data_IF_784855464427
#
_entry.id   IF_784855464427
#
_cell.length_a   1.000
_cell.length_b   1.000
_cell.length_c   1.000
_cell.angle_alpha   90.00
_cell.angle_beta   90.00
_cell.angle_gamma   90.00
#
_symmetry.space_group_name_H-M   'P 1'
#
loop_
_entity.id
_entity.type
_entity.pdbx_description
1 polymer ?
#
# COMPACT_ATOMS: atom_id res chain seq x y z
N UNK A 1 -72.78 30.13 39.96
CA UNK A 1 -71.97 31.06 40.63
C UNK A 1 -72.07 32.27 39.43
N UNK A 2 -72.02 33.53 39.31
CA UNK A 2 -72.01 33.87 38.10
C UNK A 2 -70.46 34.76 37.58
N UNK A 3 -69.65 34.94 36.28
CA UNK A 3 -69.57 35.87 35.45
C UNK A 3 -68.27 37.12 35.83
N UNK A 4 -67.31 36.95 35.63
CA UNK A 4 -66.94 37.57 34.20
C UNK A 4 -65.37 37.57 33.87
N UNK A 5 -65.21 37.61 32.25
CA UNK A 5 -64.12 38.19 31.90
C UNK A 5 -63.01 39.59 32.06
N UNK A 6 -61.43 39.21 31.83
CA UNK A 6 -61.05 40.01 31.40
C UNK A 6 -60.24 41.25 32.06
N UNK A 7 -58.83 40.83 32.28
CA UNK A 7 -58.03 42.05 32.12
C UNK A 7 -56.25 41.34 31.46
N UNK A 8 -55.89 41.68 30.08
CA UNK A 8 -54.51 42.10 29.86
C UNK A 8 -53.89 43.09 29.95
N UNK A 9 -52.98 43.57 30.22
CA UNK A 9 -52.20 44.57 29.88
C UNK A 9 -50.83 43.69 31.10
N UNK A 10 -49.89 43.88 30.35
CA UNK A 10 -47.95 44.40 30.99
C UNK A 10 -47.73 45.01 32.11
N UNK A 11 -46.67 44.60 32.58
CA UNK A 11 -45.54 45.17 33.25
C UNK A 11 -44.14 44.19 32.05
N UNK A 12 -43.47 44.55 31.54
CA UNK A 12 -41.77 43.88 31.14
C UNK A 12 -41.00 44.57 32.32
N UNK A 13 -40.62 43.26 32.47
CA UNK A 13 -39.06 43.81 33.59
C UNK A 13 -38.11 42.30 33.04
N UNK A 14 -36.99 42.74 32.14
CA UNK A 14 -35.94 41.59 31.81
C UNK A 14 -35.07 40.66 33.42
N UNK A 15 -35.54 39.37 33.02
CA UNK A 15 -34.68 38.81 33.53
C UNK A 15 -33.80 37.97 32.64
N UNK A 16 -32.68 38.71 32.51
CA UNK A 16 -31.74 37.56 31.76
C UNK A 16 -31.23 36.45 32.13
N UNK A 17 -31.72 35.50 31.82
CA UNK A 17 -31.45 34.28 31.87
C UNK A 17 -29.83 33.14 31.99
N UNK A 18 -28.96 33.85 32.32
CA UNK A 18 -28.02 33.26 32.25
C UNK A 18 -27.83 31.55 31.95
N UNK A 19 -27.91 31.22 30.78
CA UNK A 19 -28.18 29.76 30.62
C UNK A 19 -26.60 29.17 30.54
N UNK A 20 -26.79 28.27 31.85
CA UNK A 20 -25.21 27.24 32.40
C UNK A 20 -25.52 26.43 31.14
N UNK A 21 -25.08 26.33 30.02
CA UNK A 21 -24.41 25.38 29.54
C UNK A 21 -23.41 24.63 30.32
N UNK A 22 -24.56 23.87 30.85
CA UNK A 22 -23.85 22.11 31.65
C UNK A 22 -23.09 21.57 30.31
N UNK A 23 -21.67 21.75 30.42
CA UNK A 23 -21.04 20.54 29.32
C UNK A 23 -21.14 19.13 29.66
N UNK A 24 -21.64 18.38 28.90
CA UNK A 24 -21.85 16.96 29.69
C UNK A 24 -20.81 16.65 29.58
N UNK A 25 -20.20 16.61 30.89
CA UNK A 25 -18.72 15.77 30.90
C UNK A 25 -19.25 14.44 30.63
N UNK A 26 -18.70 13.98 29.45
CA UNK A 26 -18.70 12.30 29.41
C UNK A 26 -18.37 11.82 29.96
N UNK A 27 -19.35 10.34 31.13
CA UNK A 27 -18.54 9.99 32.41
C UNK A 27 -17.06 9.04 31.75
N UNK A 28 -16.46 9.42 32.89
CA UNK A 28 -15.05 8.98 33.27
C UNK A 28 -15.08 7.42 32.47
N UNK A 29 -14.43 6.49 31.55
CA UNK A 29 -14.36 5.21 31.41
C UNK A 29 -14.16 4.24 32.82
N UNK A 30 -15.36 3.54 33.18
CA UNK A 30 -15.44 2.96 34.60
C UNK A 30 -14.43 2.09 34.19
N UNK A 31 -13.18 1.85 35.46
CA UNK A 31 -12.63 0.87 35.15
C UNK A 31 -12.52 -1.12 34.91
N UNK A 32 -12.29 -1.12 33.69
CA UNK A 32 -12.31 -2.44 33.42
C UNK A 32 -12.08 -3.30 34.43
N UNK A 33 -13.20 -4.19 34.22
CA UNK A 33 -13.51 -5.37 35.25
C UNK A 33 -12.33 -6.17 35.17
N UNK A 34 -11.38 -6.69 36.36
CA UNK A 34 -10.52 -7.29 36.09
C UNK A 34 -10.63 -8.75 35.18
N UNK A 35 -11.80 -9.19 35.77
CA UNK A 35 -12.72 -10.34 34.36
C UNK A 35 -13.88 -9.93 34.24
N UNK A 36 -13.62 -10.60 32.65
CA UNK A 36 -14.59 -9.71 31.79
C UNK A 36 -15.93 -10.54 31.92
N UNK A 37 -15.85 -11.79 32.80
CA UNK A 37 -17.02 -12.70 32.81
C UNK A 37 -17.93 -12.04 34.09
N UNK A 38 -17.42 -10.87 34.78
CA UNK A 38 -17.86 -10.52 35.77
C UNK A 38 -18.93 -9.36 35.16
N UNK A 39 -19.00 -8.39 34.51
CA UNK A 39 -19.66 -7.45 34.16
C UNK A 39 -19.92 -7.37 32.85
N UNK A 40 -21.44 -6.90 32.43
CA UNK A 40 -21.74 -6.85 31.10
C UNK A 40 -20.68 -6.11 30.22
N UNK A 41 -20.95 -6.94 29.04
CA UNK A 41 -19.65 -5.96 27.55
C UNK A 41 -20.28 -4.65 27.33
N UNK A 42 -19.65 -3.91 26.73
CA UNK A 42 -19.95 -2.30 25.70
C UNK A 42 -21.31 -2.92 24.86
N UNK A 43 -22.27 -2.55 24.78
CA UNK A 43 -22.91 -2.06 23.72
C UNK A 43 -22.58 -1.84 22.25
N UNK A 44 -23.22 -2.60 21.30
CA UNK A 44 -22.59 -2.50 20.31
C UNK A 44 -22.84 -0.93 19.33
N UNK A 45 -21.64 -0.81 18.48
CA UNK A 45 -21.44 0.41 18.03
C UNK A 45 -21.76 0.41 16.38
N UNK A 46 -21.88 1.38 15.69
CA UNK A 46 -22.10 2.04 14.18
C UNK A 46 -20.85 1.57 13.58
N UNK A 47 -19.36 1.81 14.29
CA UNK A 47 -18.44 1.28 13.24
C UNK A 47 -17.64 0.86 14.33
N UNK A 48 -16.72 -0.32 13.99
CA UNK A 48 -15.94 -1.01 14.90
C UNK A 48 -14.25 -0.01 15.01
N UNK A 49 -14.19 -0.67 16.37
CA UNK A 49 -12.43 -0.15 16.48
C UNK A 49 -11.66 -0.79 17.26
N UNK A 50 -10.16 -1.15 16.79
CA UNK A 50 -9.41 -1.50 17.24
C UNK A 50 -9.35 -1.80 18.90
N UNK A 51 -9.08 -2.90 18.91
CA UNK A 51 -8.73 -3.23 20.78
C UNK A 51 -7.85 -2.42 21.14
N UNK A 52 -7.85 -1.94 22.92
CA UNK A 52 -6.91 -1.03 23.41
C UNK A 52 -5.51 -1.24 23.03
N UNK A 53 -4.91 -2.75 23.33
CA UNK A 53 -3.82 -3.20 22.96
C UNK A 53 -3.66 -3.48 21.77
N UNK A 54 -4.07 -3.24 20.55
CA UNK A 54 -3.62 -3.50 19.52
C UNK A 54 -3.76 -2.29 18.63
N UNK A 55 -2.13 -1.39 18.59
CA UNK A 55 -2.03 0.14 18.14
C UNK A 55 -0.98 -0.07 16.90
N UNK A 56 -1.14 -1.26 15.94
CA UNK A 56 -0.49 -0.47 14.41
C UNK A 56 -0.72 0.30 13.56
N UNK A 57 0.30 0.97 13.21
CA UNK A 57 0.17 2.58 12.55
C UNK A 57 1.15 2.51 11.38
N UNK A 58 0.85 3.62 10.99
CA UNK A 58 1.96 3.83 9.80
C UNK A 58 2.85 5.01 10.39
N UNK A 59 4.42 4.43 10.01
CA UNK A 59 5.54 5.39 10.27
C UNK A 59 5.24 6.45 8.92
N UNK A 60 5.39 7.67 9.55
CA UNK A 60 5.48 8.93 8.19
C UNK A 60 6.75 9.10 7.71
N UNK A 61 7.02 9.18 6.55
CA UNK A 61 8.22 9.56 6.04
C UNK A 61 8.01 11.08 5.21
N UNK A 62 8.71 11.75 5.88
CA UNK A 62 8.22 13.43 6.05
C UNK A 62 6.51 13.37 5.61
N UNK A 63 6.38 14.72 4.73
CA UNK A 63 5.14 14.81 4.49
C UNK A 63 4.49 13.95 3.16
N UNK A 64 5.51 13.78 2.61
CA UNK A 64 5.22 13.16 1.02
C UNK A 64 4.87 11.36 1.00
N UNK A 65 5.13 10.92 2.41
CA UNK A 65 3.97 9.40 2.10
C UNK A 65 4.46 8.58 3.80
N UNK A 66 4.45 7.04 4.03
CA UNK A 66 4.23 5.88 5.12
C UNK A 66 4.17 5.21 4.99
N UNK A 67 4.91 4.39 5.56
CA UNK A 67 5.26 2.62 5.49
C UNK A 67 3.92 2.17 6.20
N UNK A 68 3.95 0.81 5.79
CA UNK A 68 2.32 -0.54 6.33
C UNK A 68 3.47 -0.81 7.74
N UNK A 69 3.35 -1.33 8.20
CA UNK A 69 3.28 -1.88 9.43
C UNK A 69 3.31 -3.50 9.69
N UNK A 70 4.13 -3.87 8.52
CA UNK A 70 3.75 -5.57 8.46
C UNK A 70 4.08 -6.40 8.87
N UNK A 71 5.30 -6.10 10.65
CA UNK A 71 5.26 -6.71 11.20
C UNK A 71 4.01 -7.13 12.58
N UNK A 72 3.32 -5.81 12.27
CA UNK A 72 1.97 -5.53 13.24
C UNK A 72 0.23 -6.53 12.48
N UNK A 73 0.78 -7.07 11.08
CA UNK A 73 -0.49 -7.58 10.48
C UNK A 73 -0.33 -8.80 9.83
N UNK A 74 -1.38 -9.52 10.05
CA UNK A 74 -1.96 -10.81 9.93
C UNK A 74 -2.48 -11.27 8.42
N UNK A 75 -1.97 -12.44 7.50
CA UNK A 75 -2.43 -12.62 6.51
C UNK A 75 -1.71 -11.75 5.53
N UNK A 76 -2.22 -11.44 4.19
CA UNK A 76 -1.87 -10.69 2.97
C UNK A 76 -2.91 -9.64 3.06
N UNK A 77 -3.93 -9.02 3.39
CA UNK A 77 -4.97 -8.25 3.53
C UNK A 77 -4.51 -6.96 4.13
N UNK A 78 -3.71 -5.98 3.48
CA UNK A 78 -3.41 -4.35 4.13
C UNK A 78 -4.83 -4.16 4.62
N UNK A 79 -4.92 -3.61 6.31
CA UNK A 79 -6.06 -2.47 6.18
C UNK A 79 -6.32 -1.07 5.65
N UNK A 80 -7.13 -0.90 5.17
CA UNK A 80 -6.95 0.98 4.17
C UNK A 80 -6.21 1.88 4.85
N UNK A 81 -6.84 1.55 6.15
CA UNK A 81 -6.07 2.94 7.18
C UNK A 81 -4.60 2.88 7.39
N UNK A 82 -4.11 1.39 7.14
CA UNK A 82 -3.09 0.85 7.18
C UNK A 82 -2.27 1.07 6.12
N UNK A 83 -2.56 0.82 4.71
CA UNK A 83 -2.00 1.06 3.27
C UNK A 83 -0.79 1.92 3.08
N UNK A 84 -0.31 1.84 2.81
CA UNK A 84 1.36 2.91 2.63
C UNK A 84 0.41 4.34 1.75
N UNK A 85 1.54 5.33 2.19
CA UNK A 85 1.20 6.39 1.42
C UNK A 85 1.98 6.74 0.58
N UNK A 86 1.90 7.66 -0.98
CA UNK A 86 3.10 7.96 -1.24
C UNK A 86 2.41 9.56 -2.42
N UNK A 87 3.09 10.51 -1.84
CA UNK A 87 2.61 11.70 -2.52
C UNK A 87 3.10 12.82 -2.77
N UNK A 88 3.11 13.42 -3.94
CA UNK A 88 4.49 14.63 -4.36
C UNK A 88 4.04 16.02 -4.22
N UNK A 89 2.23 16.33 -4.01
CA UNK A 89 1.96 17.58 -3.45
C UNK A 89 0.41 17.33 -2.47
N UNK A 90 0.99 16.18 -1.67
CA UNK A 90 -0.08 16.45 -0.68
C UNK A 90 -1.11 15.60 -1.38
N UNK A 91 -2.39 15.14 -0.47
CA UNK A 91 -3.54 14.90 -0.81
C UNK A 91 -4.49 15.76 -0.81
N UNK A 92 -5.17 15.85 -2.14
CA UNK A 92 -6.39 17.03 -2.48
C UNK A 92 -7.72 16.23 -1.95
N UNK A 93 -8.50 17.06 -1.83
CA UNK A 93 -10.03 16.82 -1.36
C UNK A 93 -10.73 16.92 -2.69
N UNK A 94 -11.19 15.85 -3.28
CA UNK A 94 -12.19 15.95 -4.34
C UNK A 94 -13.44 15.56 -4.33
N UNK A 95 -14.54 16.23 -4.38
CA UNK A 95 -16.43 16.05 -4.49
C UNK A 95 -16.36 15.23 -5.76
N UNK A 96 -16.71 13.63 -5.19
CA UNK A 96 -17.09 12.99 -6.37
C UNK A 96 -18.19 13.26 -7.44
N UNK A 97 -18.96 14.00 -6.73
CA UNK A 97 -20.17 14.99 -7.95
C UNK A 97 -19.36 15.82 -8.91
N UNK A 98 -18.47 16.51 -8.76
CA UNK A 98 -17.36 17.29 -9.63
C UNK A 98 -16.38 16.71 -10.43
N UNK A 99 -16.27 15.51 -9.80
CA UNK A 99 -15.07 14.62 -10.82
C UNK A 99 -15.62 13.81 -11.58
N UNK A 100 -14.40 14.22 -12.83
CA UNK A 100 -14.55 13.52 -14.05
C UNK A 100 -13.09 12.51 -14.89
N UNK A 101 -13.39 12.12 -15.66
CA UNK A 101 -12.08 11.49 -15.96
C UNK A 101 -12.56 11.69 -17.25
N UNK A 102 -11.45 12.54 -18.27
CA UNK A 102 -10.90 12.64 -19.59
C UNK A 102 -10.91 11.47 -20.17
N UNK A 103 -10.63 11.09 -21.00
CA UNK A 103 -10.28 10.00 -22.17
C UNK A 103 -9.99 10.74 -23.25
N UNK A 104 -8.90 11.10 -23.94
CA UNK A 104 -9.55 11.40 -24.89
C UNK A 104 -7.43 11.17 -26.44
N UNK A 105 -7.67 11.88 -27.43
CA UNK A 105 -5.91 11.55 -28.12
C UNK A 105 -6.48 10.61 -29.28
N UNK A 106 -5.24 9.67 -29.68
CA UNK A 106 -5.58 8.71 -30.87
C UNK A 106 -7.06 7.77 -30.08
N UNK A 107 -7.87 8.41 -30.27
CA UNK A 107 -9.28 7.63 -30.14
C UNK A 107 -10.72 8.17 -31.19
N UNK A 108 -11.48 7.47 -31.44
CA UNK A 108 -13.02 7.99 -32.37
C UNK A 108 -13.05 8.60 -31.93
N UNK A 109 -13.29 8.74 -30.74
CA UNK A 109 -14.69 9.70 -29.61
C UNK A 109 -14.22 9.79 -27.96
N UNK A 110 -13.65 11.00 -28.49
CA UNK A 110 -13.49 11.49 -27.10
C UNK A 110 -14.47 11.75 -26.17
N UNK A 111 -14.28 11.53 -24.47
CA UNK A 111 -14.82 11.32 -23.61
C UNK A 111 -14.69 11.65 -22.36
N UNK A 112 -15.71 11.96 -21.52
CA UNK A 112 -15.83 12.92 -20.34
C UNK A 112 -16.37 11.65 -19.27
N UNK A 113 -15.65 11.26 -18.20
CA UNK A 113 -16.90 9.89 -17.41
C UNK A 113 -16.77 10.54 -16.02
N UNK A 114 -18.04 10.52 -15.38
CA UNK A 114 -18.23 10.98 -14.15
C UNK A 114 -18.11 9.75 -13.54
N UNK A 115 -17.91 10.04 -12.13
CA UNK A 115 -18.08 8.47 -11.10
C UNK A 115 -18.92 7.40 -11.36
N UNK A 116 -20.11 8.32 -11.41
CA UNK A 116 -21.40 7.20 -11.63
C UNK A 116 -21.19 7.05 -13.20
N UNK A 117 -20.84 7.27 -14.31
CA UNK A 117 -20.66 6.82 -15.48
C UNK A 117 -19.27 5.52 -15.19
N UNK A 118 -18.92 5.52 -14.64
CA UNK A 118 -17.51 4.42 -14.23
C UNK A 118 -18.01 3.26 -13.45
N UNK A 119 -19.03 3.89 -12.74
CA UNK A 119 -19.51 2.50 -11.95
C UNK A 119 -21.18 2.04 -12.61
N UNK A 120 -20.96 2.17 -13.89
CA UNK A 120 -22.11 1.51 -14.81
C UNK A 120 -21.67 0.62 -15.86
N UNK A 121 -20.37 0.59 -15.93
CA UNK A 121 -19.57 -0.18 -16.33
C UNK A 121 -19.66 -1.49 -15.64
N UNK A 122 -19.65 -2.49 -16.06
CA UNK A 122 -18.90 -3.84 -15.32
C UNK A 122 -17.51 -3.83 -14.63
N UNK A 123 -18.12 -4.06 -13.48
CA UNK A 123 -16.95 -4.00 -12.41
C UNK A 123 -16.37 -5.81 -12.06
N UNK A 124 -14.78 -5.17 -11.81
CA UNK A 124 -13.93 -6.45 -11.37
C UNK A 124 -13.67 -6.16 -10.18
N UNK A 125 -13.26 -6.84 -9.56
CA UNK A 125 -12.63 -6.73 -7.94
C UNK A 125 -11.36 -7.77 -8.09
N UNK A 126 -9.90 -7.83 -7.74
CA UNK A 126 -8.56 -8.08 -8.02
C UNK A 126 -7.74 -7.70 -6.64
N UNK A 127 -7.49 -8.91 -5.94
CA UNK A 127 -6.37 -8.36 -4.97
C UNK A 127 -5.15 -8.90 -5.61
N UNK A 128 -4.15 -7.41 -5.34
CA UNK A 128 -3.03 -6.90 -6.09
C UNK A 128 -2.41 -6.36 -4.85
N UNK A 129 -1.10 -6.42 -5.14
CA UNK A 129 -0.03 -5.74 -3.87
C UNK A 129 0.13 -4.19 -5.11
N UNK A 130 0.41 -3.02 -4.42
CA UNK A 130 1.19 -1.85 -4.77
C UNK A 130 2.54 -1.98 -3.54
N UNK A 131 3.91 -1.37 -4.78
CA UNK A 131 4.98 -1.08 -3.95
C UNK A 131 5.52 -0.02 -4.50
N UNK A 132 6.28 0.80 -3.97
CA UNK A 132 6.59 2.08 -4.21
C UNK A 132 8.03 1.63 -5.02
N UNK A 133 8.44 1.82 -6.05
CA UNK A 133 9.85 1.42 -6.92
C UNK A 133 11.06 2.18 -5.59
N UNK A 134 11.02 2.82 -4.93
CA UNK A 134 11.69 3.45 -3.50
C UNK A 134 11.35 2.35 -2.78
N UNK A 135 11.01 1.26 -2.93
CA UNK A 135 10.65 0.65 -1.55
C UNK A 135 12.20 -0.23 -0.74
N UNK A 136 12.81 0.24 -0.65
CA UNK A 136 14.28 -0.14 0.20
C UNK A 136 15.16 1.13 1.31
N UNK A 137 14.76 1.00 2.07
CA UNK A 137 15.59 1.78 3.69
C UNK A 137 17.34 0.85 3.14
N UNK A 138 17.90 1.29 2.36
CA UNK A 138 19.71 1.33 2.48
C UNK A 138 20.36 2.06 3.59
N UNK A 139 19.86 2.76 4.40
CA UNK A 139 20.77 3.63 5.64
C UNK A 139 19.82 2.70 6.45
N UNK A 140 19.50 2.16 6.56
CA UNK A 140 18.40 1.05 7.78
C UNK A 140 19.65 0.64 8.75
N UNK A 141 19.74 1.36 9.96
CA UNK A 141 20.19 0.31 11.16
C UNK A 141 20.14 -1.11 11.77
N UNK A 142 20.89 -1.42 12.55
CA UNK A 142 20.19 -2.57 13.21
C UNK A 142 18.42 -2.45 13.70
N UNK A 143 18.33 -1.34 14.35
CA UNK A 143 17.69 -1.03 15.24
C UNK A 143 16.49 -0.81 14.52
N UNK A 144 16.01 -1.62 13.44
CA UNK A 144 14.98 -1.32 12.03
C UNK A 144 13.62 -2.29 12.53
N UNK A 145 12.93 -1.91 12.43
CA UNK A 145 11.42 -2.86 11.67
C UNK A 145 11.10 -3.00 10.44
N UNK A 146 10.63 -4.41 9.98
CA UNK A 146 10.09 -4.45 8.64
C UNK A 146 9.28 -3.29 7.57
N UNK A 147 8.46 -2.68 8.82
CA UNK A 147 8.14 -1.54 8.21
C UNK A 147 9.38 -0.26 8.02
N UNK A 148 10.33 0.24 8.49
CA UNK A 148 11.15 1.08 8.45
C UNK A 148 11.64 0.27 7.07
N UNK A 149 11.90 -0.88 7.20
CA UNK A 149 13.08 -1.36 6.07
C UNK A 149 12.66 -1.38 5.13
N UNK A 150 11.28 -1.60 4.47
CA UNK A 150 10.62 -2.49 3.22
C UNK A 150 8.94 -2.07 3.30
N UNK A 151 8.95 -1.31 4.29
CA UNK A 151 6.77 -1.10 4.17
C UNK A 151 6.32 -0.52 3.24
N UNK A 152 6.82 0.71 2.19
CA UNK A 152 5.96 1.02 1.39
C UNK A 152 5.96 0.39 0.14
N UNK A 153 4.68 -1.15 0.78
CA UNK A 153 3.98 -1.78 0.45
C UNK A 153 2.82 -2.50 0.73
N UNK A 154 1.88 -2.61 0.20
CA UNK A 154 0.47 -2.87 0.66
C UNK A 154 -0.44 -3.68 -0.02
N UNK A 155 -1.40 -4.90 0.37
CA UNK A 155 -2.17 -5.26 -0.77
C UNK A 155 -3.30 -5.03 -0.09
N UNK A 156 -4.35 -5.00 -1.29
CA UNK A 156 -5.84 -4.76 -0.66
C UNK A 156 -6.75 -5.43 -2.41
N UNK A 157 -7.87 -5.85 -1.90
CA UNK A 157 -8.56 -6.02 -3.02
C UNK A 157 -9.33 -4.61 -3.50
N UNK A 158 -8.43 -4.23 -4.75
CA UNK A 158 -8.80 -3.70 -5.51
C UNK A 158 -10.11 -3.78 -6.71
N UNK A 159 -11.76 -2.50 -6.53
CA UNK A 159 -12.82 -2.79 -7.12
C UNK A 159 -12.94 -1.42 -8.25
N UNK A 160 -13.31 -1.91 -9.44
CA UNK A 160 -13.52 -0.93 -10.55
C UNK A 160 -13.29 -1.33 -11.47
N UNK A 161 -13.63 -0.45 -12.65
CA UNK A 161 -13.64 -1.04 -14.36
C UNK A 161 -12.45 -1.16 -15.01
N UNK A 162 -12.22 -2.51 -15.96
CA UNK A 162 -11.16 -2.43 -17.07
C UNK A 162 -11.13 -1.19 -17.74
N UNK A 163 -9.32 -0.85 -17.73
CA UNK A 163 -9.49 -0.26 -18.50
C UNK A 163 -9.67 -0.04 -19.80
N UNK A 164 -9.40 -1.73 -20.76
CA UNK A 164 -9.44 -2.28 -21.87
C UNK A 164 -11.33 -1.94 -22.19
N UNK A 165 -12.00 -1.94 -21.35
CA UNK A 165 -13.44 -2.11 -21.46
C UNK A 165 -13.62 -0.45 -22.13
N UNK A 166 -12.76 0.83 -20.71
CA UNK A 166 -13.02 2.12 -21.54
C UNK A 166 -12.94 2.38 -22.65
N UNK A 167 -11.41 2.02 -23.22
CA UNK A 167 -10.48 1.86 -24.48
C UNK A 167 -11.39 1.47 -25.76
N UNK A 168 -12.18 0.46 -25.34
CA UNK A 168 -13.21 -0.27 -26.52
C UNK A 168 -14.33 0.97 -26.49
N UNK A 169 -14.85 1.67 -25.73
CA UNK A 169 -16.12 2.59 -25.44
C UNK A 169 -15.85 3.84 -26.42
N UNK A 170 -14.39 4.33 -25.98
CA UNK A 170 -13.75 5.50 -26.80
C UNK A 170 -13.12 5.38 -28.48
N UNK A 171 -13.26 4.04 -28.09
CA UNK A 171 -12.71 3.81 -29.57
C UNK A 171 -10.83 3.90 -30.02
N UNK A 172 -10.16 3.51 -29.17
CA UNK A 172 -9.16 3.55 -28.98
C UNK A 172 -8.22 3.18 -30.56
N UNK A 173 -7.44 4.03 -31.10
CA UNK A 173 -7.42 3.81 -32.54
C UNK A 173 -6.08 2.40 -32.35
N UNK A 174 -6.27 1.66 -33.37
CA UNK A 174 -4.78 0.68 -33.26
C UNK A 174 -3.59 1.13 -33.34
N UNK A 175 -3.26 2.49 -34.16
CA UNK A 175 -1.81 3.22 -34.03
C UNK A 175 -1.85 3.40 -32.58
N UNK A 176 -2.58 4.04 -31.24
CA UNK A 176 -2.05 4.26 -30.24
C UNK A 176 -1.45 2.90 -29.24
N UNK A 177 0.00 2.97 -28.99
CA UNK A 177 1.04 2.40 -28.79
C UNK A 177 1.26 3.09 -27.44
N UNK A 178 1.27 3.95 -26.97
CA UNK A 178 0.94 4.66 -25.30
C UNK A 178 -0.31 5.52 -25.06
N UNK A 179 -0.16 5.91 -23.63
CA UNK A 179 -1.37 5.99 -23.23
C UNK A 179 -0.23 7.31 -22.04
N UNK A 180 -1.04 8.52 -21.90
CA UNK A 180 -0.73 9.30 -20.53
C UNK A 180 -1.80 9.07 -19.10
N UNK A 181 -0.99 8.97 -18.72
CA UNK A 181 -2.25 8.74 -17.49
C UNK A 181 -2.02 10.01 -16.24
N UNK A 182 -2.60 10.91 -16.09
CA UNK A 182 -2.51 12.62 -15.28
C UNK A 182 -3.33 12.45 -14.13
N UNK A 183 -2.93 13.01 -12.78
CA UNK A 183 -3.74 12.87 -11.55
C UNK A 183 -4.09 14.54 -11.23
N UNK A 184 -5.07 14.67 -10.60
CA UNK A 184 -5.66 16.14 -10.19
C UNK A 184 -4.92 16.52 -8.95
N UNK A 185 -3.96 15.82 -8.61
CA UNK A 185 -3.18 16.92 -7.41
C UNK A 185 -2.16 17.71 -8.13
N UNK A 186 -1.75 18.56 -7.04
CA UNK A 186 -1.30 19.84 -7.64
C UNK A 186 0.34 18.93 -8.07
N UNK A 187 0.88 18.49 -8.05
CA UNK A 187 1.83 17.90 -8.75
C UNK A 187 1.86 17.87 -10.15
N UNK A 188 0.05 17.57 -11.15
CA UNK A 188 -0.08 16.53 -12.02
C UNK A 188 0.77 15.83 -11.87
N UNK A 189 0.99 15.00 -10.87
CA UNK A 189 1.57 13.05 -11.29
C UNK A 189 0.96 12.97 -12.74
N UNK A 190 1.98 12.53 -13.81
CA UNK A 190 1.44 11.89 -14.83
C UNK A 190 3.03 11.19 -15.71
N UNK A 191 2.30 9.78 -16.31
CA UNK A 191 2.85 8.70 -16.74
C UNK A 191 2.54 8.33 -18.30
N UNK A 192 3.22 7.84 -18.89
CA UNK A 192 3.53 7.21 -20.09
C UNK A 192 3.31 5.79 -20.11
N UNK A 193 2.40 5.68 -20.34
CA UNK A 193 2.06 3.91 -19.97
C UNK A 193 1.74 3.24 -21.55
N UNK A 194 2.63 1.77 -21.86
CA UNK A 194 2.01 0.95 -22.84
C UNK A 194 0.28 0.85 -22.95
N UNK A 195 -0.04 0.92 -24.15
CA UNK A 195 -1.18 0.63 -24.28
C UNK A 195 -1.66 -0.68 -24.17
N UNK A 196 -0.94 -1.90 -24.63
CA UNK A 196 -0.72 -3.23 -24.19
C UNK A 196 -1.42 -3.31 -22.77
N UNK A 197 -0.94 -2.85 -21.86
CA UNK A 197 -0.93 -2.30 -20.04
C UNK A 197 -2.31 -2.32 -19.96
N UNK A 198 -2.89 -1.45 -20.63
CA UNK A 198 -4.38 -1.11 -21.04
C UNK A 198 -5.32 -2.59 -21.14
N UNK A 199 -5.08 -3.15 -21.91
CA UNK A 199 -5.88 -4.26 -22.38
C UNK A 199 -5.39 -5.43 -21.93
N UNK A 200 -3.94 -5.61 -20.82
CA UNK A 200 -4.03 -6.81 -20.18
C UNK A 200 -4.96 -6.75 -19.27
N UNK A 201 -4.33 -6.18 -17.97
CA UNK A 201 -5.01 -6.09 -16.45
C UNK A 201 -5.09 -4.82 -15.71
N UNK A 202 -5.02 -3.32 -16.28
CA UNK A 202 -5.55 -2.31 -16.27
C UNK A 202 -6.89 -2.25 -15.47
N UNK A 203 -6.67 -1.22 -14.57
CA UNK A 203 -8.43 -0.67 -14.24
C UNK A 203 -8.55 0.17 -13.75
N UNK A 204 -9.69 1.19 -13.60
CA UNK A 204 -9.74 2.43 -12.89
C UNK A 204 -10.67 2.18 -11.79
N UNK A 205 -9.86 1.64 -10.65
CA UNK A 205 -10.50 1.43 -9.62
C UNK A 205 -11.08 2.79 -8.38
N UNK A 206 -12.18 2.66 -7.84
CA UNK A 206 -12.76 3.35 -7.20
C UNK A 206 -13.11 2.32 -5.90
N UNK A 207 -13.35 1.29 -5.31
CA UNK A 207 -13.18 0.85 -4.26
C UNK A 207 -12.18 0.04 -4.04
N UNK A 208 -11.90 -0.34 -2.86
CA UNK A 208 -10.67 -0.65 -1.76
C UNK A 208 -11.45 -1.45 -0.45
N UNK A 209 -10.90 -2.51 -1.28
CA UNK A 209 -11.75 -3.74 0.53
C UNK A 209 -12.73 -3.57 1.18
N UNK A 210 -13.76 -3.78 -0.11
CA UNK A 210 -14.89 -3.75 -0.02
C UNK A 210 -15.24 -2.15 0.18
N UNK A 211 -15.08 -1.46 0.65
CA UNK A 211 -15.38 0.32 0.74
C UNK A 211 -14.83 1.20 -0.59
N UNK A 212 -15.04 2.46 -0.49
CA UNK A 212 -14.32 3.41 -1.41
C UNK A 212 -12.68 3.67 -1.25
N UNK A 213 -12.18 3.73 -2.17
CA UNK A 213 -10.95 4.62 -1.80
C UNK A 213 -10.42 5.17 -0.83
N UNK A 214 -9.62 5.29 0.00
CA UNK A 214 -9.41 6.26 0.66
C UNK A 214 -8.83 7.82 0.05
N UNK A 215 -8.98 8.94 0.56
CA UNK A 215 -8.54 9.80 0.03
C UNK A 215 -6.36 10.00 -0.71
N UNK A 216 -6.18 9.56 0.35
CA UNK A 216 -4.30 9.28 0.32
C UNK A 216 -4.42 8.03 -0.23
N UNK A 217 -5.60 7.53 -1.00
CA UNK A 217 -4.74 6.04 -1.82
C UNK A 217 -5.93 6.39 -3.11
N UNK A 218 -6.68 7.52 -3.28
CA UNK A 218 -6.87 8.61 -4.66
C UNK A 218 -8.22 8.69 -4.49
N UNK A 219 -8.97 8.74 -4.11
CA UNK A 219 -10.24 9.46 -3.97
C UNK A 219 -10.94 10.33 -5.07
N UNK A 220 -11.89 10.03 -5.97
CA UNK A 220 -12.71 9.15 -5.91
C UNK A 220 -12.50 7.88 -6.86
N UNK A 221 -11.28 7.77 -7.32
CA UNK A 221 -10.55 7.09 -8.46
C UNK A 221 -9.34 6.99 -8.99
N UNK A 222 -8.61 6.00 -9.13
CA UNK A 222 -7.18 5.93 -9.77
C UNK A 222 -6.82 5.17 -10.69
N UNK A 223 -5.93 5.28 -11.44
CA UNK A 223 -5.23 3.98 -12.11
C UNK A 223 -4.24 2.90 -11.44
N UNK A 224 -4.79 1.18 -11.57
CA UNK A 224 -4.52 0.59 -10.77
C UNK A 224 -3.91 -0.13 -12.11
N UNK A 225 -2.47 -0.65 -12.22
CA UNK A 225 -1.71 -1.13 -13.14
C UNK A 225 -0.86 -2.52 -12.31
N UNK A 226 -1.51 -3.64 -11.73
CA UNK A 226 -1.06 -4.74 -11.18
C UNK A 226 0.27 -5.28 -11.40
N UNK A 227 0.92 -5.13 -10.44
CA UNK A 227 2.76 -6.10 -11.06
C UNK A 227 3.49 -4.62 -11.01
N UNK A 228 3.35 -3.42 -11.44
CA UNK A 228 3.72 -2.08 -12.07
C UNK A 228 4.42 -1.51 -10.86
N UNK A 229 5.21 -0.85 -10.42
CA UNK A 229 5.51 0.59 -9.86
C UNK A 229 4.79 1.40 -9.41
N UNK A 230 4.72 1.92 -8.20
CA UNK A 230 3.39 2.71 -7.60
C UNK A 230 3.22 4.01 -8.17
N UNK A 231 4.41 4.59 -8.94
CA UNK A 231 4.37 5.67 -9.22
C UNK A 231 3.12 5.66 -10.38
N UNK A 232 3.30 4.28 -11.30
CA UNK A 232 2.63 4.50 -12.67
C UNK A 232 1.17 4.18 -12.01
N UNK A 233 0.91 3.88 -11.20
CA UNK A 233 -0.62 3.85 -10.59
C UNK A 233 -1.00 5.19 -10.01
N UNK A 234 -0.96 5.94 -10.99
CA UNK A 234 -1.66 7.34 -11.16
C UNK A 234 -2.85 7.61 -10.22
N UNK A 235 -2.97 8.48 -9.42
CA UNK A 235 -4.22 8.63 -7.66
C UNK A 235 -4.79 10.04 -8.61
N UNK A 236 -5.90 9.69 -7.69
CA UNK A 236 -7.08 10.91 -8.30
C UNK A 236 -6.79 11.08 -9.60
N UNK A 237 -7.25 10.00 -10.82
CA UNK A 237 -6.60 10.23 -12.18
C UNK A 237 -7.76 11.07 -12.56
N UNK A 238 -7.31 12.10 -13.40
CA UNK A 238 -8.34 13.09 -14.11
C UNK A 238 -8.41 12.82 -15.80
N UNK A 239 -7.61 12.81 -16.45
CA UNK A 239 -7.37 12.32 -17.78
C UNK A 239 -6.54 11.11 -18.21
N UNK A 240 -6.10 10.49 -19.23
CA UNK A 240 -5.61 10.04 -20.28
C UNK A 240 -6.11 10.30 -21.22
N UNK A 241 -4.54 10.16 -22.60
CA UNK A 241 -4.46 10.56 -23.59
C UNK A 241 -3.54 9.62 -24.19
N UNK A 242 -4.23 8.76 -25.50
CA UNK A 242 -3.39 8.08 -26.26
C UNK A 242 -2.71 8.54 -27.30
N UNK A 243 -1.63 7.69 -27.49
CA UNK A 243 -0.37 8.25 -28.45
C UNK A 243 0.31 7.33 -29.05
N UNK A 244 1.02 7.81 -30.03
CA UNK A 244 1.77 6.24 -30.36
C UNK A 244 3.81 6.58 -30.19
N UNK A 245 3.50 7.67 -28.90
CA UNK A 245 5.03 7.92 -28.39
C UNK A 245 5.08 8.14 -26.62
N UNK A 246 5.58 7.64 -26.28
CA UNK A 246 5.73 7.97 -24.86
C UNK A 246 5.43 9.32 -24.17
N UNK A 247 5.10 10.00 -23.98
CA UNK A 247 5.19 11.32 -23.26
C UNK A 247 6.10 12.11 -22.57
N UNK A 248 7.28 11.72 -22.08
CA UNK A 248 8.79 11.44 -21.40
C UNK A 248 8.43 12.62 -20.32
N UNK A 249 7.29 12.38 -19.21
CA UNK A 249 7.16 13.54 -18.55
C UNK A 249 8.75 13.08 -17.79
N UNK A 250 8.44 14.58 -16.29
CA UNK A 250 9.22 14.75 -15.66
C UNK A 250 8.75 13.19 -14.45
N UNK A 251 8.49 12.49 -13.97
CA UNK A 251 8.63 11.52 -13.37
C UNK A 251 8.39 10.10 -14.45
N UNK A 252 9.15 9.92 -15.21
CA UNK A 252 9.64 9.04 -16.01
C UNK A 252 10.94 9.59 -16.82
N UNK A 253 11.68 10.67 -16.39
CA UNK A 253 12.74 10.78 -17.03
C UNK A 253 13.98 11.58 -15.86
N UNK A 254 13.03 12.37 -15.37
CA UNK A 254 14.29 13.28 -13.95
C UNK A 254 14.12 12.36 -12.99
N UNK A 255 13.00 11.82 -12.47
CA UNK A 255 12.77 10.56 -11.76
C UNK A 255 12.15 9.54 -12.28
N UNK A 256 12.11 8.35 -11.03
CA UNK A 256 12.04 6.90 -11.96
C UNK A 256 12.84 6.28 -12.99
N UNK A 257 13.85 6.71 -13.06
CA UNK A 257 14.94 6.25 -13.96
C UNK A 257 16.55 6.10 -13.06
N UNK A 258 16.72 4.91 -13.67
CA UNK A 258 17.85 4.14 -12.68
C UNK A 258 19.19 4.35 -13.60
N UNK A 259 19.88 5.11 -12.77
CA UNK A 259 21.54 5.51 -13.33
C UNK A 259 22.54 4.07 -13.78
N UNK A 260 23.02 4.41 -14.52
CA UNK A 260 23.64 2.88 -15.32
C UNK A 260 25.47 3.44 -14.86
N UNK A 261 26.37 2.51 -14.73
CA UNK A 261 27.73 2.82 -14.52
C UNK A 261 28.63 3.04 -16.16
N UNK A 262 27.62 3.11 -16.89
CA UNK A 262 28.36 3.82 -18.38
C UNK A 262 27.45 5.04 -18.87
N UNK A 263 27.07 5.85 -17.51
CA UNK A 263 26.44 7.05 -18.17
C UNK A 263 24.88 7.35 -18.91
N UNK A 264 24.32 5.98 -18.98
CA UNK A 264 23.54 5.91 -19.29
C UNK A 264 22.16 5.78 -18.20
N UNK A 265 20.68 5.56 -18.19
CA UNK A 265 19.59 5.54 -17.40
C UNK A 265 19.24 4.49 -18.51
N UNK A 266 18.57 3.79 -17.40
CA UNK A 266 17.27 2.98 -17.32
C UNK A 266 15.75 3.23 -17.01
N UNK A 267 15.76 3.67 -18.51
CA UNK A 267 14.05 4.15 -18.37
C UNK A 267 13.04 3.46 -18.45
N UNK A 268 11.36 3.51 -17.82
CA UNK A 268 10.11 2.31 -17.95
C UNK A 268 10.73 1.02 -17.10
N UNK A 269 11.37 1.16 -16.06
CA UNK A 269 11.97 -0.10 -15.30
C UNK A 269 10.15 -0.36 -14.71
N UNK A 270 9.23 -0.48 -15.28
CA UNK A 270 7.69 -0.68 -14.93
C UNK A 270 7.35 -1.77 -13.65
N UNK A 271 8.05 -3.28 -13.81
CA UNK A 271 7.89 -4.39 -13.16
C UNK A 271 8.15 -4.23 -11.58
N UNK A 272 7.55 -4.41 -10.18
CA UNK A 272 8.31 -4.83 -9.66
C UNK A 272 9.15 -6.07 -9.68
N UNK A 273 10.01 -6.52 -9.41
CA UNK A 273 11.26 -7.74 -9.81
C UNK A 273 10.55 -8.82 -8.03
N UNK A 274 10.36 -10.12 -8.30
CA UNK A 274 10.47 -11.01 -7.15
C UNK A 274 11.00 -10.66 -5.76
N UNK A 275 10.46 -10.50 -4.96
CA UNK A 275 10.68 -9.99 -3.59
C UNK A 275 10.44 -10.60 -2.41
N UNK A 276 11.00 -10.95 -1.10
CA UNK A 276 10.05 -11.39 0.06
C UNK A 276 11.01 -10.37 1.26
N UNK A 277 10.00 -10.16 2.25
CA UNK A 277 10.76 -9.86 3.83
C UNK A 277 9.60 -10.66 4.59
N UNK A 278 10.59 -11.14 5.81
CA UNK A 278 10.52 -11.73 6.79
C UNK A 278 9.83 -10.79 7.94
N UNK A 279 8.68 -10.79 8.51
CA UNK A 279 8.13 -9.47 8.99
C UNK A 279 8.27 -10.73 10.73
N UNK A 280 8.33 -11.96 10.68
CA UNK A 280 8.74 -12.06 12.31
C UNK A 280 9.57 -13.38 12.24
N UNK A 281 10.79 -13.77 12.96
CA UNK A 281 11.05 -12.50 13.98
C UNK A 281 11.66 -11.35 13.30
N UNK A 282 11.57 -10.17 14.08
CA UNK A 282 12.30 -9.31 13.72
C UNK A 282 12.44 -8.33 14.86
N UNK A 283 13.16 -7.03 14.49
CA UNK A 283 13.11 -6.04 15.33
C UNK A 283 12.02 -5.55 15.59
N UNK A 284 11.27 -5.49 17.29
CA UNK A 284 12.48 -5.73 18.51
C UNK A 284 12.01 -6.75 19.36
N UNK A 285 11.75 -7.82 18.79
CA UNK A 285 11.55 -9.00 19.16
C UNK A 285 12.72 -9.51 20.37
N UNK A 286 12.46 -9.92 21.19
CA UNK A 286 13.59 -11.48 21.60
C UNK A 286 13.03 -12.83 21.79
N UNK A 287 13.81 -13.47 21.31
CA UNK A 287 13.24 -15.05 21.29
C UNK A 287 13.60 -15.45 22.28
N UNK A 288 12.80 -16.63 22.41
CA UNK A 288 12.93 -17.58 23.69
C UNK A 288 13.96 -19.39 23.08
N UNK A 289 14.18 -19.49 23.43
CA UNK A 289 14.68 -21.05 23.06
C UNK A 289 13.95 -22.21 22.67
N UNK A 290 13.86 -22.53 21.68
CA UNK A 290 12.47 -23.63 21.22
C UNK A 290 12.24 -22.97 19.91
N UNK A 291 10.58 -23.69 19.34
CA UNK A 291 9.96 -23.08 17.86
C UNK A 291 9.81 -21.77 17.99
N UNK A 292 10.28 -21.71 16.63
CA UNK A 292 9.80 -19.82 16.37
C UNK A 292 8.81 -20.36 14.90
N UNK A 293 7.86 -19.68 14.82
CA UNK A 293 7.20 -19.31 13.22
C UNK A 293 7.95 -18.74 12.62
N UNK A 294 8.93 -18.79 11.43
CA UNK A 294 9.93 -17.63 10.69
C UNK A 294 8.29 -17.42 10.12
N UNK A 295 7.72 -16.40 9.32
CA UNK A 295 6.59 -15.81 8.76
C UNK A 295 7.03 -14.35 7.85
N UNK A 296 6.63 -14.24 7.13
CA UNK A 296 6.93 -13.11 6.14
C UNK A 296 5.90 -13.21 4.68
N UNK A 297 6.22 -12.19 4.41
CA UNK A 297 5.38 -11.93 2.83
C UNK A 297 6.11 -11.77 1.48
N UNK A 298 5.60 -12.45 0.73
CA UNK A 298 6.81 -12.44 -0.77
C UNK A 298 5.79 -12.38 -1.71
N UNK A 299 6.49 -11.41 -2.82
CA UNK A 299 5.36 -10.58 -4.04
C UNK A 299 6.39 -10.87 -5.45
N UNK A 300 5.65 -10.43 -6.42
CA UNK A 300 6.53 -10.57 -8.06
C UNK A 300 5.59 -10.03 -8.70
N UNK A 301 5.97 -9.19 -9.44
CA UNK A 301 5.25 -7.60 -10.59
C UNK A 301 4.71 -9.00 -11.51
N UNK A 302 5.91 -9.79 -11.79
CA UNK A 302 5.57 -10.99 -12.93
C UNK A 302 4.74 -11.99 -13.20
N UNK A 303 4.08 -12.38 -11.67
CA UNK A 303 2.96 -13.38 -11.72
C UNK A 303 2.97 -13.84 -10.26
N UNK A 304 3.11 -14.83 -9.83
CA UNK A 304 3.19 -15.99 -8.65
C UNK A 304 4.25 -16.05 -8.14
N UNK A 305 4.23 -15.87 -6.65
CA UNK A 305 5.17 -16.85 -5.94
C UNK A 305 5.39 -17.91 -6.16
N UNK A 306 6.38 -18.99 -6.65
CA UNK A 306 6.14 -20.23 -7.13
C UNK A 306 7.01 -21.11 -5.58
N UNK A 307 8.05 -20.25 -5.16
CA UNK A 307 8.50 -20.87 -3.37
C UNK A 307 8.84 -19.95 -3.00
N UNK A 308 9.13 -19.66 -1.46
CA UNK A 308 10.00 -18.70 -0.92
C UNK A 308 10.89 -20.10 -0.43
N UNK A 309 12.51 -19.95 -0.31
CA UNK A 309 13.64 -20.57 0.24
C UNK A 309 13.60 -19.44 1.40
N UNK A 310 13.62 -20.57 2.48
CA UNK A 310 14.53 -19.64 3.99
C UNK A 310 15.76 -20.56 5.06
N UNK A 311 16.74 -19.52 5.07
CA UNK A 311 17.81 -19.85 5.66
C UNK A 311 17.92 -19.47 7.00
N UNK A 312 18.70 -19.97 8.10
CA UNK A 312 18.81 -19.68 9.32
C UNK A 312 20.54 -20.08 9.82
N UNK A 313 21.39 -19.91 9.06
CA UNK A 313 22.77 -20.19 8.69
C UNK A 313 23.30 -18.84 8.12
N UNK A 314 22.82 -17.86 7.70
CA UNK A 314 23.38 -16.84 6.66
C UNK A 314 23.68 -17.08 5.28
N UNK A 315 22.49 -18.44 4.75
CA UNK A 315 22.94 -18.37 3.32
C UNK A 315 23.49 -19.45 2.56
N UNK A 316 24.11 -20.54 4.23
CA UNK A 316 24.71 -21.91 3.43
C UNK A 316 23.95 -22.71 3.22
N UNK A 317 22.97 -22.82 3.60
CA UNK A 317 21.81 -23.97 3.29
C UNK A 317 20.35 -23.19 3.50
N UNK A 318 19.37 -23.36 2.29
CA UNK A 318 18.23 -23.48 2.25
C UNK A 318 17.30 -24.48 2.64
N UNK A 319 15.95 -24.19 3.09
CA UNK A 319 14.59 -24.81 3.30
C UNK A 319 14.13 -24.44 2.90
N UNK A 320 12.99 -24.88 2.26
CA UNK A 320 11.68 -24.32 1.59
C UNK A 320 10.62 -23.82 2.34
N UNK A 321 9.94 -22.69 2.94
CA UNK A 321 8.78 -22.03 3.22
C UNK A 321 7.27 -22.65 2.63
N UNK A 322 6.54 -22.90 3.82
CA UNK A 322 4.87 -23.33 2.88
C UNK A 322 4.48 -22.10 3.02
N UNK A 323 4.21 -21.98 1.69
CA UNK A 323 3.06 -20.61 1.15
C UNK A 323 1.81 -20.87 1.40
N UNK A 324 1.30 -20.26 1.85
CA UNK A 324 -0.24 -19.82 2.74
C UNK A 324 -1.20 -19.59 1.31
N UNK A 325 -2.09 -20.80 0.65
CA UNK A 325 -3.16 -20.38 -0.20
C UNK A 325 -4.37 -19.83 0.44
N UNK A 326 -4.84 -19.17 -0.82
CA UNK A 326 -4.81 -18.90 -2.40
C UNK A 326 -3.35 -17.78 -2.63
N UNK A 327 -2.23 -18.72 -3.51
CA UNK A 327 -1.43 -17.89 -3.79
C UNK A 327 -1.88 -17.63 -5.34
N UNK A 328 -2.05 -15.95 -5.38
CA UNK A 328 -2.86 -15.10 -6.70
C UNK A 328 -1.09 -14.92 -7.53
N UNK A 329 -1.62 -14.69 -8.51
CA UNK A 329 -1.11 -13.68 -9.49
C UNK A 329 -0.45 -11.75 -8.91
N UNK A 330 0.52 -11.42 -8.58
CA UNK A 330 0.90 -9.94 -8.46
C UNK A 330 0.07 -9.41 -7.41
N UNK A 331 0.63 -10.23 -6.60
CA UNK A 331 -0.31 -10.65 -4.90
C UNK A 331 1.05 -11.00 -4.26
N UNK A 332 0.88 -10.02 -2.48
CA UNK A 332 1.37 -10.82 -1.62
C UNK A 332 1.30 -11.89 -1.20
N UNK A 333 2.16 -12.94 -0.90
CA UNK A 333 1.59 -14.21 -0.73
C UNK A 333 2.44 -14.41 0.70
N UNK A 334 1.69 -14.97 2.10
CA UNK A 334 2.53 -15.23 3.12
C UNK A 334 3.26 -16.39 3.16
N UNK A 335 4.49 -16.55 3.36
CA UNK A 335 5.14 -17.83 3.44
C UNK A 335 5.55 -17.99 5.05
N UNK A 336 5.63 -19.43 5.80
CA UNK A 336 5.72 -19.69 7.38
C UNK A 336 6.74 -20.64 7.20
N UNK A 337 7.69 -20.61 8.00
CA UNK A 337 8.54 -21.87 7.92
C UNK A 337 8.87 -21.92 9.62
N UNK A 338 9.15 -23.42 9.84
CA UNK A 338 8.73 -23.77 11.48
C UNK A 338 10.23 -24.49 11.79
N UNK A 339 10.74 -23.29 12.58
CA UNK A 339 12.70 -23.52 13.25
C UNK A 339 12.33 -23.68 14.57
N UNK A 340 13.23 -24.69 14.62
CA UNK A 340 13.87 -25.02 16.36
C UNK A 340 14.99 -23.91 16.49
N UNK A 341 15.01 -22.92 17.31
CA UNK A 341 16.15 -22.06 17.63
C UNK A 341 17.16 -22.51 18.94
N UNK A 342 18.03 -22.85 18.89
CA UNK A 342 18.81 -23.57 19.88
C UNK A 342 19.44 -22.70 20.96
N UNK A 343 19.43 -21.24 20.89
CA UNK A 343 20.19 -20.68 21.27
C UNK A 343 21.21 -19.82 21.08
N UNK A 344 21.83 -20.29 20.22
CA UNK A 344 23.11 -19.89 18.87
C UNK A 344 22.38 -18.88 18.48
N UNK A 345 23.90 -17.89 18.09
CA UNK A 345 24.00 -16.85 17.10
C UNK A 345 23.36 -17.52 15.64
N UNK A 346 22.07 -16.58 14.48
CA UNK A 346 21.74 -16.72 13.51
C UNK A 346 21.53 -15.89 12.70
N UNK A 347 21.52 -15.98 11.36
CA UNK A 347 20.89 -15.11 10.49
C UNK A 347 20.26 -15.82 9.60
N UNK A 348 19.07 -14.65 10.05
CA UNK A 348 17.92 -15.90 9.42
C UNK A 348 17.17 -14.85 8.15
N UNK A 349 17.18 -15.08 6.61
CA UNK A 349 17.17 -14.94 5.02
C UNK A 349 16.00 -15.72 4.78
N UNK A 350 15.19 -14.54 3.60
CA UNK A 350 14.26 -14.96 2.80
C UNK A 350 14.94 -14.93 1.44
N UNK A 351 14.28 -15.63 0.91
CA UNK A 351 14.31 -15.17 -0.76
C UNK A 351 13.04 -16.00 -1.87
N UNK A 352 12.73 -14.74 -2.37
CA UNK A 352 11.41 -15.15 -3.24
C UNK A 352 11.72 -15.89 -4.59
N UNK A 353 10.74 -16.92 -4.63
CA UNK A 353 11.02 -17.36 -6.69
C UNK A 353 10.07 -17.34 -6.91
N UNK A 354 9.61 -16.63 -8.61
CA UNK A 354 8.25 -16.48 -9.05
C UNK A 354 8.23 -17.51 -10.07
N UNK A 355 6.97 -17.58 -10.79
CA UNK A 355 6.45 -18.56 -11.83
C UNK A 355 7.29 -18.21 -12.69
N UNK A 356 8.35 -17.66 -13.40
CA UNK A 356 8.67 -16.84 -14.28
C UNK A 356 9.93 -18.07 -13.98
N UNK A 357 11.00 -18.36 -12.59
CA UNK A 357 12.23 -19.08 -12.42
C UNK A 357 13.21 -18.03 -12.16
N UNK A 358 12.50 -16.36 -12.12
CA UNK A 358 13.69 -15.75 -11.19
C UNK A 358 13.92 -15.70 -10.14
N UNK A 359 14.94 -15.24 -9.48
CA UNK A 359 15.12 -15.60 -7.91
C UNK A 359 15.84 -14.46 -7.54
N UNK A 360 14.99 -13.74 -6.61
CA UNK A 360 15.51 -12.70 -5.63
C UNK A 360 16.93 -13.10 -5.37
N UNK A 361 17.68 -11.26 -6.01
CA UNK A 361 19.18 -11.69 -5.86
C UNK A 361 20.02 -11.30 -4.54
N UNK A 362 20.76 -11.65 -4.21
CA UNK A 362 21.57 -11.32 -2.74
C UNK A 362 22.46 -9.82 -3.49
N UNK A 363 22.15 -8.91 -2.09
CA UNK A 363 22.74 -7.57 -2.50
C UNK A 363 23.92 -7.49 -3.16
N UNK A 364 25.13 -8.38 -3.16
CA UNK A 364 26.46 -8.40 -3.85
C UNK A 364 26.33 -8.66 -5.36
N UNK A 365 24.93 -9.36 -5.78
CA UNK A 365 24.50 -9.44 -7.27
C UNK A 365 23.74 -7.93 -7.79
N UNK A 366 22.95 -7.50 -6.80
CA UNK A 366 22.69 -6.04 -7.45
C UNK A 366 23.70 -4.65 -7.17
N UNK A 367 24.75 -5.22 -6.38
CA UNK A 367 25.84 -4.39 -6.73
C UNK A 367 26.47 -4.41 -8.15
N UNK A 368 26.94 -5.69 -7.86
CA UNK A 368 27.91 -6.24 -9.62
C UNK A 368 27.10 -5.85 -11.19
N UNK A 369 25.34 -5.80 -10.82
CA UNK A 369 24.66 -5.31 -12.02
C UNK A 369 24.81 -3.98 -12.00
N UNK A 370 23.99 -3.29 -10.88
CA UNK A 370 23.80 -1.94 -10.79
C UNK A 370 24.75 -0.81 -10.91
N UNK A 371 26.11 -1.41 -10.28
CA UNK A 371 26.85 -0.41 -9.67
C UNK A 371 27.19 -0.52 -7.95
N UNK A 372 27.97 0.25 -7.45
CA UNK A 372 27.69 0.30 -5.84
C UNK A 372 26.85 1.94 -5.94
N UNK A 373 26.57 2.87 -7.20
CA UNK A 373 25.74 3.90 -7.26
C UNK A 373 23.98 3.66 -7.69
N UNK A 374 23.73 2.24 -7.32
CA UNK A 374 22.73 1.46 -7.56
C UNK A 374 21.69 2.35 -6.86
N UNK A 375 20.37 2.45 -8.31
CA UNK A 375 19.56 3.79 -7.79
C UNK A 375 18.81 3.73 -7.14
N UNK A 376 18.07 4.33 -6.50
CA UNK A 376 17.18 4.33 -5.52
C UNK A 376 16.30 4.01 -5.64
N UNK A 377 15.47 2.90 -6.84
CA UNK A 377 14.39 2.32 -6.88
C UNK A 377 14.60 0.54 -7.42
N UNK A 378 13.83 -0.36 -7.89
CA UNK A 378 13.84 -1.41 -7.42
C UNK A 378 14.63 -2.05 -7.29
N UNK A 379 15.05 -1.66 -5.72
CA UNK A 379 15.81 -2.61 -4.98
C UNK A 379 15.38 -3.63 -4.00
N UNK A 380 15.36 -4.93 -4.60
CA UNK A 380 14.59 -6.13 -4.06
C UNK A 380 15.71 -7.23 -3.23
N UNK A 381 17.14 -6.77 -2.94
CA UNK A 381 18.28 -7.72 -2.57
C UNK A 381 17.38 -8.97 -1.00
N UNK A 382 18.19 -9.75 -1.22
CA UNK A 382 17.85 -10.71 -0.06
C UNK A 382 17.91 -10.44 1.19
N UNK A 383 17.30 -10.00 2.33
CA UNK A 383 17.38 -9.29 3.65
C UNK A 383 17.38 -10.15 4.54
N UNK A 384 17.20 -10.11 6.01
CA UNK A 384 16.80 -10.78 6.93
C UNK A 384 17.45 -10.32 8.67
N UNK A 385 17.26 -11.34 9.70
CA UNK A 385 17.49 -10.34 10.74
C UNK A 385 18.58 -11.37 11.63
N UNK A 386 19.49 -11.04 12.19
CA UNK A 386 20.21 -11.18 12.94
C UNK A 386 19.71 -11.71 14.38
N UNK A 387 19.57 -13.09 14.89
CA UNK A 387 19.31 -13.01 15.83
C UNK A 387 20.05 -13.79 17.13
N UNK A 388 20.35 -12.62 17.88
CA UNK A 388 21.81 -12.79 18.79
C UNK A 388 21.78 -14.01 20.05
N UNK A 389 22.72 -14.28 20.84
CA UNK A 389 22.41 -15.47 22.09
C UNK A 389 21.99 -15.61 22.74
N UNK A 390 21.24 -14.38 23.00
CA UNK A 390 20.65 -13.51 24.23
C UNK A 390 19.23 -13.56 23.69
N UNK A 391 18.73 -13.80 22.31
CA UNK A 391 17.37 -13.82 22.15
C UNK A 391 17.35 -12.65 20.98
N UNK A 392 17.62 -11.45 21.41
CA UNK A 392 17.88 -10.06 20.52
C UNK A 392 17.74 -10.31 19.35
N UNK A 393 16.48 -9.74 18.38
CA UNK A 393 16.18 -10.13 17.34
C UNK A 393 16.81 -8.45 16.54
N UNK A 394 17.97 -8.20 15.51
CA UNK A 394 18.48 -6.73 14.69
C UNK A 394 18.22 -7.29 13.43
N UNK A 395 18.03 -6.53 12.87
CA UNK A 395 18.20 -6.56 11.09
C UNK A 395 20.04 -6.67 10.87
N UNK A 396 20.27 -7.55 9.64
CA UNK A 396 20.72 -8.54 9.61
C UNK A 396 21.56 -6.92 8.72
N UNK A 397 22.88 -5.61 9.02
CA UNK A 397 23.35 -4.67 8.32
C UNK A 397 23.91 -5.15 7.13
N UNK A 398 23.87 -4.92 5.82
CA UNK A 398 25.26 -5.43 5.10
C UNK A 398 25.12 -3.88 4.43
N UNK A 399 26.78 -3.53 3.95
CA UNK A 399 26.85 -2.50 3.31
C UNK A 399 26.62 -2.49 1.77
N UNK A 400 26.45 -1.13 1.19
CA UNK A 400 26.41 -0.99 -0.11
C UNK A 400 27.50 -0.40 -1.22
N UNK A 401 28.74 -0.78 -0.53
CA UNK A 401 29.77 -0.04 -1.65
C UNK A 401 30.27 1.01 -0.64
#
# INVERSE_FOLDING_TARGET
>A
MKVSRRRVLATAAGAVALGRTAAMQSPAPAPAASDPSKAPGRPARTLGQRAAFEKPQRITRGATGSQTPHQDLYGTITPADLHFERHHAGVPEIDPRSYSLLIHGMVERPMMFTLADLKRFPSVSRVCFLECSGNFNRAAPPETTPQQLAGMTSQSEWTGVMLSTLFREVGARPQATWFLAEGHDAALLARSIPVEKAFDDAMIAYAQNGEAIRPEQGYPARLLLPGWEGNSNVKWIRRIELSDRPFMTREETSKYTDPLANDTARIFSFVMDARSLITYPAYPVTLTRGWVEINGIAWSGYGKIQRVDVSTDAGRSWASAKLQEPVLPKAHTRFRHLWKWDGGEAIVLSRAVDETGYVQPPRAELLKTRGPGAANYHLNPVTGWLVRSDGAVVYNQEAWG
#
